data_IF_756904113425
#
_entry.id   IF_756904113425
#
_cell.length_a   1.000
_cell.length_b   1.000
_cell.length_c   1.000
_cell.angle_alpha   90.00
_cell.angle_beta   90.00
_cell.angle_gamma   90.00
#
_symmetry.space_group_name_H-M   'P 1'
#
loop_
_entity.id
_entity.type
_entity.pdbx_description
1 polymer ?
#
# COMPACT_ATOMS: atom_id res chain seq x y z
N UNK A 1 -11.03 -14.64 -29.72
CA UNK A 1 -10.12 -14.91 -28.32
C UNK A 1 -9.89 -13.94 -27.79
N UNK A 2 -10.49 -13.59 -26.95
CA UNK A 2 -10.27 -12.49 -25.92
C UNK A 2 -9.11 -11.84 -25.71
N UNK A 3 -9.05 -10.77 -25.47
CA UNK A 3 -7.94 -9.79 -24.89
C UNK A 3 -7.20 -10.24 -23.20
N UNK A 4 -6.66 -10.48 -22.80
CA UNK A 4 -6.03 -10.86 -21.20
C UNK A 4 -6.18 -9.14 -20.43
N UNK A 5 -7.56 -9.23 -20.09
CA UNK A 5 -7.19 -7.69 -18.69
C UNK A 5 -6.31 -7.95 -17.96
N UNK A 6 -5.66 -7.07 -17.27
CA UNK A 6 -5.09 -7.43 -16.37
C UNK A 6 -4.88 -5.73 -15.47
N UNK A 7 -5.56 -6.08 -13.85
CA UNK A 7 -5.32 -5.36 -13.02
C UNK A 7 -4.06 -5.18 -12.63
N UNK A 8 -3.16 -4.07 -12.30
CA UNK A 8 -1.90 -3.83 -11.50
C UNK A 8 -2.31 -2.93 -10.15
N UNK A 9 -1.95 -3.57 -9.02
CA UNK A 9 -1.66 -2.48 -8.20
C UNK A 9 -0.15 -2.22 -7.85
N UNK A 10 -0.06 -0.61 -8.20
CA UNK A 10 1.42 -0.57 -8.32
C UNK A 10 2.06 0.30 -6.85
N UNK A 11 1.77 -0.93 -5.67
CA UNK A 11 2.44 -0.63 -4.35
C UNK A 11 3.67 -0.15 -4.05
N UNK A 12 4.27 0.92 -3.54
CA UNK A 12 5.07 0.99 -2.57
C UNK A 12 5.68 -0.26 -2.06
N UNK A 13 5.24 -0.77 -1.20
CA UNK A 13 5.62 -2.03 -0.61
C UNK A 13 5.79 -3.06 -1.38
N UNK A 14 4.51 -2.97 -2.18
CA UNK A 14 3.82 -4.51 -2.73
C UNK A 14 3.39 -4.16 -4.01
N UNK A 15 3.59 -4.87 -5.05
CA UNK A 15 3.09 -5.28 -6.56
C UNK A 15 2.33 -6.05 -6.31
N UNK A 16 0.98 -6.14 -6.72
CA UNK A 16 0.18 -7.01 -7.35
C UNK A 16 -0.72 -7.45 -8.54
N UNK A 17 -0.96 -8.18 -9.00
CA UNK A 17 -1.02 -8.62 -10.21
C UNK A 17 -2.46 -9.08 -10.13
N UNK A 18 -3.39 -8.70 -10.80
CA UNK A 18 -5.05 -9.38 -11.21
C UNK A 18 -5.06 -9.49 -12.55
N UNK A 19 -5.93 -10.77 -12.67
CA UNK A 19 -5.78 -11.39 -13.90
C UNK A 19 -7.52 -11.25 -13.97
N UNK A 20 -7.92 -11.30 -15.04
CA UNK A 20 -9.74 -11.65 -15.65
C UNK A 20 -9.66 -12.91 -15.58
N UNK A 21 -10.75 -13.35 -15.05
CA UNK A 21 -11.37 -14.97 -14.81
C UNK A 21 -10.06 -15.84 -13.50
N UNK A 22 -9.18 -15.41 -13.18
CA UNK A 22 -7.97 -15.91 -12.30
C UNK A 22 -7.96 -15.44 -10.70
N UNK A 23 -8.15 -13.80 -10.89
CA UNK A 23 -8.23 -13.34 -9.05
C UNK A 23 -6.72 -12.87 -9.51
N UNK A 24 -6.25 -12.79 -8.11
CA UNK A 24 -4.82 -12.03 -7.86
C UNK A 24 -3.93 -12.98 -8.15
N UNK A 25 -3.00 -13.05 -9.37
CA UNK A 25 -2.53 -14.02 -9.86
C UNK A 25 -1.12 -13.72 -9.14
N UNK A 26 -0.61 -12.81 -8.58
CA UNK A 26 0.89 -12.41 -8.41
C UNK A 26 0.42 -11.51 -7.21
N UNK A 27 1.46 -11.62 -6.07
CA UNK A 27 1.99 -10.56 -4.57
C UNK A 27 3.25 -10.61 -4.71
N UNK A 28 4.00 -9.38 -5.14
CA UNK A 28 5.61 -9.26 -4.67
C UNK A 28 5.98 -8.02 -3.96
N UNK A 29 7.14 -8.09 -3.51
CA UNK A 29 7.56 -6.28 -2.96
C UNK A 29 8.45 -5.79 -4.22
N UNK A 30 7.85 -4.71 -3.73
CA UNK A 30 8.64 -3.54 -5.00
C UNK A 30 9.76 -3.04 -4.71
N UNK A 31 10.44 -4.25 -4.79
CA UNK A 31 12.33 -4.29 -4.91
C UNK A 31 12.47 -5.12 -5.93
N UNK A 32 14.03 -3.97 -6.22
CA UNK A 32 14.52 -4.35 -7.61
C UNK A 32 16.30 -4.22 -6.97
N UNK A 33 17.44 -5.51 -7.06
CA UNK A 33 18.46 -5.34 -6.99
C UNK A 33 19.29 -5.22 -8.32
N UNK A 34 20.33 -4.68 -8.26
CA UNK A 34 21.01 -4.33 -9.64
C UNK A 34 22.40 -4.51 -9.36
N UNK A 35 23.47 -4.26 -10.06
CA UNK A 35 24.64 -4.00 -9.90
C UNK A 35 24.80 -2.57 -10.52
N UNK A 36 25.74 -1.79 -9.45
CA UNK A 36 25.26 -0.14 -9.65
C UNK A 36 26.66 -0.11 -11.00
N UNK A 37 27.39 -0.90 -10.96
CA UNK A 37 28.52 -0.84 -12.18
C UNK A 37 28.06 -0.75 -13.56
N UNK A 38 27.09 -2.48 -13.97
CA UNK A 38 26.64 -2.43 -15.07
C UNK A 38 25.37 -1.94 -15.42
N UNK A 39 24.35 -1.66 -14.41
CA UNK A 39 23.13 -1.42 -14.25
C UNK A 39 22.35 -2.54 -14.32
N UNK A 40 22.95 -4.06 -14.46
CA UNK A 40 22.28 -5.36 -14.63
C UNK A 40 21.27 -5.95 -13.31
N UNK A 41 20.25 -5.87 -13.63
CA UNK A 41 19.31 -6.40 -13.13
C UNK A 41 19.68 -7.85 -12.28
N UNK A 42 19.85 -7.86 -10.89
CA UNK A 42 20.03 -9.06 -10.36
C UNK A 42 19.09 -10.48 -9.57
N UNK A 43 18.16 -9.42 -9.22
CA UNK A 43 17.03 -9.78 -8.24
C UNK A 43 15.89 -8.86 -8.77
N UNK A 44 14.60 -9.77 -8.69
CA UNK A 44 13.50 -8.75 -8.50
C UNK A 44 12.08 -9.19 -7.65
N UNK A 45 11.72 -8.77 -6.51
CA UNK A 45 10.85 -9.27 -5.71
C UNK A 45 11.16 -9.57 -4.46
N UNK A 46 11.22 -10.93 -4.07
CA UNK A 46 11.16 -11.54 -2.75
C UNK A 46 12.91 -11.90 -2.91
N UNK A 47 13.03 -12.07 -3.55
CA UNK A 47 14.69 -12.42 -4.08
C UNK A 47 15.31 -11.20 -3.58
N UNK A 48 14.87 -10.16 -4.39
CA UNK A 48 15.67 -8.38 -3.92
C UNK A 48 15.36 -8.24 -2.33
N UNK A 49 13.66 -8.44 -2.00
CA UNK A 49 13.83 -8.03 -0.53
C UNK A 49 15.05 -8.63 0.34
N UNK A 50 14.90 -10.15 0.20
CA UNK A 50 15.98 -10.74 1.25
C UNK A 50 17.53 -9.74 1.00
N UNK A 51 17.72 -9.02 -0.18
CA UNK A 51 19.53 -8.65 -0.26
C UNK A 51 18.99 -6.96 0.98
N UNK A 52 17.94 -6.83 0.77
CA UNK A 52 18.00 -5.46 1.48
C UNK A 52 19.17 -5.23 2.98
N UNK A 53 19.69 -4.40 3.03
CA UNK A 53 20.62 -4.39 4.02
C UNK A 53 21.65 -5.43 4.46
N UNK A 54 21.99 -6.53 3.08
CA UNK A 54 22.65 -7.36 2.96
C UNK A 54 23.70 -7.48 2.03
N UNK A 55 23.94 -6.33 1.25
CA UNK A 55 24.56 -6.45 -0.05
C UNK A 55 25.75 -5.80 -0.28
N UNK A 56 26.68 -6.69 -0.84
CA UNK A 56 28.05 -5.65 -0.91
C UNK A 56 27.99 -4.23 -1.95
N UNK A 57 29.39 -3.43 -1.42
CA UNK A 57 29.40 -2.37 -2.23
C UNK A 57 28.47 -2.00 -3.57
N UNK A 58 29.04 -2.90 -4.24
CA UNK A 58 28.14 -2.95 -6.05
C UNK A 58 27.03 -3.72 -6.33
N UNK A 59 26.59 -3.97 -5.29
CA UNK A 59 25.22 -4.58 -5.31
C UNK A 59 23.97 -3.36 -4.34
N UNK A 60 23.17 -3.13 -5.05
CA UNK A 60 22.16 -2.01 -4.76
C UNK A 60 20.65 -2.65 -4.56
N UNK A 61 20.18 -3.08 -3.61
CA UNK A 61 18.84 -3.17 -3.63
C UNK A 61 18.07 -2.18 -3.29
N UNK A 62 17.22 -1.64 -3.75
CA UNK A 62 16.21 -0.45 -3.89
C UNK A 62 14.60 -0.90 -4.37
N UNK A 63 13.81 0.14 -3.58
CA UNK A 63 12.43 0.13 -3.90
C UNK A 63 12.19 1.60 -4.91
N UNK A 64 11.57 1.09 -6.40
CA UNK A 64 11.81 1.88 -7.16
C UNK A 64 10.44 3.09 -6.83
N UNK A 65 9.26 2.84 -6.34
CA UNK A 65 8.24 3.63 -5.81
C UNK A 65 8.95 4.06 -4.33
N UNK A 66 8.43 5.19 -4.01
CA UNK A 66 8.45 5.94 -2.51
C UNK A 66 7.16 6.89 -2.42
N UNK A 67 6.72 6.65 -1.27
CA UNK A 67 5.07 7.54 -0.96
C UNK A 67 4.36 7.47 -2.18
N UNK A 68 3.86 6.48 -2.85
CA UNK A 68 2.93 6.42 -4.13
C UNK A 68 3.44 6.99 -5.40
N UNK A 69 5.09 7.34 -5.57
CA UNK A 69 5.62 8.18 -6.84
C UNK A 69 6.34 7.39 -7.07
N UNK A 70 6.89 6.85 -8.53
CA UNK A 70 8.07 6.61 -9.19
C UNK A 70 9.18 7.40 -9.19
N UNK A 71 10.04 6.79 -7.95
CA UNK A 71 11.70 7.48 -7.77
C UNK A 71 12.87 7.11 -9.07
N UNK A 72 12.46 5.72 -9.88
CA UNK A 72 13.26 5.77 -10.96
C UNK A 72 12.41 5.19 -11.85
N UNK A 73 12.29 5.86 -12.51
CA UNK A 73 11.47 5.39 -14.03
C UNK A 73 11.74 4.08 -14.62
N UNK A 74 13.03 3.86 -14.84
CA UNK A 74 13.75 2.42 -15.68
C UNK A 74 13.63 1.39 -14.89
N UNK A 75 14.21 1.55 -13.74
CA UNK A 75 13.81 0.63 -12.66
C UNK A 75 12.69 0.00 -12.46
N UNK A 76 11.72 0.71 -12.08
CA UNK A 76 9.46 0.70 -12.29
C UNK A 76 9.82 0.48 -13.82
N UNK A 77 10.40 0.28 -14.65
CA UNK A 77 9.63 -0.42 -15.97
C UNK A 77 10.11 -1.54 -16.45
N UNK A 78 11.17 -2.03 -15.99
CA UNK A 78 11.95 -3.21 -15.91
C UNK A 78 10.93 -4.44 -15.13
N UNK A 79 11.01 -3.64 -13.92
CA UNK A 79 10.15 -4.36 -12.42
C UNK A 79 8.63 -4.53 -13.07
N UNK A 80 8.26 -3.71 -13.57
CA UNK A 80 6.35 -4.13 -13.97
C UNK A 80 6.93 -4.69 -15.23
N UNK A 81 7.24 -4.68 -16.48
CA UNK A 81 7.75 -5.95 -17.48
C UNK A 81 7.94 -7.24 -16.68
N UNK A 82 9.02 -7.43 -16.13
CA UNK A 82 9.23 -8.76 -15.30
C UNK A 82 7.77 -9.49 -14.51
N UNK A 83 7.19 -8.87 -13.94
CA UNK A 83 5.87 -9.42 -13.01
C UNK A 83 4.68 -9.31 -13.76
N UNK A 84 4.14 -8.45 -15.24
CA UNK A 84 3.44 -8.70 -16.16
C UNK A 84 3.99 -9.63 -17.11
N UNK A 85 5.23 -10.68 -16.99
CA UNK A 85 5.43 -12.16 -17.70
C UNK A 85 5.39 -13.00 -17.11
N UNK A 86 5.97 -12.23 -15.82
CA UNK A 86 5.47 -13.64 -14.88
C UNK A 86 4.35 -14.30 -14.84
N UNK A 87 3.44 -13.00 -14.67
CA UNK A 87 1.90 -13.17 -14.13
C UNK A 87 1.45 -14.07 -15.53
N UNK A 88 1.64 -13.68 -16.57
CA UNK A 88 1.13 -14.04 -18.12
C UNK A 88 1.73 -15.46 -17.87
N UNK A 89 2.78 -15.64 -18.05
CA UNK A 89 3.86 -17.16 -18.57
C UNK A 89 4.31 -17.14 -19.56
N UNK A 90 4.62 -17.88 -20.71
CA UNK A 90 5.63 -17.84 -21.93
C UNK A 90 4.69 -17.63 -23.10
N UNK A 91 3.71 -17.70 -23.14
CA UNK A 91 2.50 -17.84 -24.40
C UNK A 91 1.36 -16.86 -24.44
N UNK A 92 2.22 -15.47 -24.35
CA UNK A 92 0.68 -14.73 -24.68
C UNK A 92 1.28 -13.76 -25.91
N UNK A 93 0.75 -14.16 -27.06
CA UNK A 93 0.78 -13.92 -28.51
C UNK A 93 0.08 -12.15 -28.51
N UNK A 94 -0.63 -11.87 -27.42
CA UNK A 94 -1.25 -10.21 -27.64
C UNK A 94 -1.04 -9.59 -26.72
N UNK A 95 -0.64 -8.59 -26.54
CA UNK A 95 -0.26 -7.78 -25.46
C UNK A 95 -1.98 -7.25 -24.46
N UNK A 96 -1.58 -7.40 -23.25
CA UNK A 96 -2.79 -7.20 -22.46
C UNK A 96 -3.01 -5.99 -22.58
N UNK A 97 -4.67 -5.58 -22.03
CA UNK A 97 -4.97 -4.14 -21.43
C UNK A 97 -5.12 -4.15 -20.16
N UNK A 98 -4.26 -3.05 -19.66
CA UNK A 98 -3.83 -2.95 -18.63
C UNK A 98 -4.48 -1.67 -17.40
N UNK A 99 -5.06 -2.13 -16.77
CA UNK A 99 -5.58 -0.92 -15.57
C UNK A 99 -4.40 -0.71 -14.45
N UNK A 100 -3.78 0.17 -14.26
CA UNK A 100 -2.93 0.74 -13.06
C UNK A 100 -3.79 1.05 -11.72
N UNK A 101 -3.50 1.37 -11.09
CA UNK A 101 -3.91 2.48 -9.59
C UNK A 101 -2.84 3.37 -9.34
N UNK A 102 -3.30 4.41 -9.05
CA UNK A 102 -2.54 5.35 -8.21
C UNK A 102 -3.05 6.37 -7.54
N UNK A 103 -2.54 6.58 -6.34
CA UNK A 103 -2.58 7.52 -5.06
C UNK A 103 -3.42 8.66 -5.60
N UNK A 104 -4.66 9.70 -4.76
CA UNK A 104 -5.72 10.52 -5.08
C UNK A 104 -4.95 11.38 -5.39
N UNK A 105 -3.96 11.92 -4.67
CA UNK A 105 -2.71 12.70 -4.43
C UNK A 105 -1.55 12.96 -5.68
N UNK A 106 -1.78 12.40 -6.68
CA UNK A 106 -0.93 12.38 -7.28
C UNK A 106 -1.12 13.26 -9.11
N UNK A 107 0.09 13.99 -9.16
CA UNK A 107 0.26 15.17 -10.39
C UNK A 107 -0.08 14.29 -11.55
N UNK A 108 -0.67 15.30 -12.36
CA UNK A 108 -0.91 14.79 -14.18
C UNK A 108 0.43 13.95 -14.94
N UNK A 109 1.94 14.68 -14.41
CA UNK A 109 2.87 14.38 -14.55
C UNK A 109 3.09 13.32 -13.98
N UNK A 110 2.79 12.66 -12.63
CA UNK A 110 3.11 11.28 -12.43
C UNK A 110 2.09 10.10 -13.09
N UNK A 111 1.23 10.43 -13.01
CA UNK A 111 -0.07 9.85 -13.89
C UNK A 111 0.40 9.58 -15.15
N UNK A 112 0.69 10.35 -15.86
CA UNK A 112 2.14 10.25 -17.70
C UNK A 112 3.00 9.04 -16.49
N UNK A 113 3.69 9.57 -15.75
CA UNK A 113 4.65 8.47 -15.73
C UNK A 113 4.77 6.98 -15.36
N UNK A 114 3.20 6.63 -14.79
CA UNK A 114 2.77 5.36 -14.40
C UNK A 114 2.38 4.74 -15.66
N UNK A 115 1.45 5.39 -16.53
CA UNK A 115 0.83 5.31 -17.53
C UNK A 115 1.92 4.97 -18.89
N UNK A 116 3.24 5.77 -19.40
CA UNK A 116 4.19 5.30 -20.07
C UNK A 116 5.05 4.27 -19.84
N UNK A 117 5.49 4.12 -18.53
CA UNK A 117 5.94 2.84 -17.87
C UNK A 117 4.87 1.58 -18.08
N UNK A 118 3.82 1.77 -17.84
CA UNK A 118 3.00 0.62 -18.21
C UNK A 118 2.77 0.09 -19.97
N UNK A 119 2.86 0.97 -20.91
CA UNK A 119 3.07 0.90 -22.04
C UNK A 119 4.37 0.18 -22.81
N UNK A 120 5.88 0.85 -22.03
CA UNK A 120 6.90 0.39 -22.01
C UNK A 120 6.82 -1.22 -21.47
N UNK A 121 6.44 -1.31 -20.25
CA UNK A 121 5.98 -2.70 -20.00
C UNK A 121 5.69 -3.79 -20.84
N UNK A 122 4.43 -3.20 -21.48
CA UNK A 122 4.07 -4.15 -23.05
C UNK A 122 2.36 -4.09 -23.04
N UNK A 123 1.83 -2.77 -22.23
CA UNK A 123 0.40 -3.05 -22.73
C UNK A 123 0.14 -2.57 -24.08
N UNK A 124 -1.07 -2.77 -24.30
CA UNK A 124 -1.22 -2.44 -25.58
C UNK A 124 -2.65 -1.54 -25.18
N UNK A 125 -3.41 -1.32 -23.91
CA UNK A 125 -3.92 0.04 -23.60
C UNK A 125 -3.64 -0.21 -22.12
N UNK A 126 -3.67 1.16 -21.70
CA UNK A 126 -3.51 1.58 -20.26
C UNK A 126 -4.98 2.32 -19.86
N UNK A 127 -4.79 2.04 -18.69
CA UNK A 127 -6.36 2.78 -17.59
C UNK A 127 -5.63 2.91 -16.19
N UNK A 128 -6.14 4.28 -16.55
CA UNK A 128 -5.37 4.71 -14.96
C UNK A 128 -6.60 4.46 -13.74
N UNK A 129 -6.54 4.52 -12.77
CA UNK A 129 -8.00 4.53 -11.39
C UNK A 129 -7.14 4.40 -10.20
N UNK A 130 -8.19 5.40 -9.88
CA UNK A 130 -7.39 6.23 -8.41
C UNK A 130 -7.82 5.13 -7.01
N UNK A 131 -6.57 4.94 -6.71
CA UNK A 131 -6.53 3.66 -5.18
C UNK A 131 -7.79 3.66 -4.55
N UNK A 132 -8.22 5.17 -3.99
CA UNK A 132 -9.89 4.15 -2.90
C UNK A 132 -10.97 4.02 -3.83
N UNK A 133 -10.75 4.51 -5.39
CA UNK A 133 -12.30 4.10 -5.59
C UNK A 133 -11.91 1.95 -5.89
N UNK A 134 -10.86 2.16 -6.39
CA UNK A 134 -10.05 0.59 -6.83
C UNK A 134 -10.32 -0.56 -5.52
N UNK A 135 -10.02 0.97 -4.32
CA UNK A 135 -10.08 0.09 -2.96
C UNK A 135 -11.50 -0.01 -2.70
N UNK A 136 -12.21 0.41 -2.67
CA UNK A 136 -13.80 0.44 -2.57
C UNK A 136 -14.46 -0.78 -3.51
N UNK A 137 -14.06 -0.67 -4.68
CA UNK A 137 -14.66 -2.16 -5.70
C UNK A 137 -14.46 -2.24 -5.05
N UNK A 138 -13.00 -3.10 -4.66
CA UNK A 138 -12.45 -4.93 -4.06
C UNK A 138 -12.93 -4.97 -2.77
N UNK A 139 -13.15 -4.21 -1.78
CA UNK A 139 -13.92 -4.47 -0.43
C UNK A 139 -15.29 -4.45 -0.69
N UNK A 140 -15.71 -4.63 -2.06
CA UNK A 140 -17.37 -5.13 -2.39
C UNK A 140 -18.66 -4.02 -2.18
N UNK A 141 -17.83 -2.58 -2.02
CA UNK A 141 -18.77 -1.67 -2.17
C UNK A 141 -19.41 -1.42 -3.22
N UNK A 142 -20.74 -1.26 -3.42
CA UNK A 142 -21.50 -0.53 -4.34
C UNK A 142 -21.28 1.06 -4.25
N UNK A 143 -20.53 1.19 -5.05
CA UNK A 143 -20.33 2.89 -5.25
C UNK A 143 -20.95 3.62 -6.23
N UNK A 144 -21.89 3.02 -7.35
CA UNK A 144 -22.54 3.63 -8.04
C UNK A 144 -23.73 4.48 -7.04
N UNK A 145 -24.17 4.28 -6.17
CA UNK A 145 -25.79 4.64 -5.26
C UNK A 145 -25.18 6.08 -5.17
N UNK A 146 -26.15 7.08 -4.98
CA UNK A 146 -26.43 8.28 -4.47
C UNK A 146 -25.91 8.22 -2.73
N UNK A 147 -24.80 7.88 -2.14
CA UNK A 147 -24.92 7.66 -1.26
C UNK A 147 -23.32 7.82 -0.91
N UNK A 148 -23.17 8.29 0.66
CA UNK A 148 -21.96 8.09 0.71
C UNK A 148 -21.08 7.48 1.16
N UNK A 149 -19.50 6.79 0.77
CA UNK A 149 -19.19 5.65 1.64
C UNK A 149 -17.53 6.69 1.82
N UNK A 150 -16.63 5.92 2.99
CA UNK A 150 -15.91 6.69 3.28
C UNK A 150 -14.97 5.19 3.20
N UNK A 151 -13.78 5.20 2.63
CA UNK A 151 -12.52 4.23 2.21
C UNK A 151 -10.81 5.05 2.91
N UNK A 152 -10.54 4.69 3.57
CA UNK A 152 -9.39 5.01 4.00
C UNK A 152 -8.33 3.38 3.96
N UNK A 153 -7.50 3.87 2.92
CA UNK A 153 -6.86 2.31 2.23
C UNK A 153 -5.31 3.45 2.67
N UNK A 154 -4.68 2.70 3.46
CA UNK A 154 -3.04 2.69 4.31
C UNK A 154 -2.40 1.31 3.56
N UNK A 155 -1.50 1.77 2.43
CA UNK A 155 -0.41 1.18 1.86
C UNK A 155 0.43 1.18 2.53
N UNK A 156 1.56 0.76 1.69
CA UNK A 156 2.89 1.33 2.34
C UNK A 156 3.41 2.31 2.69
N UNK A 157 3.48 3.31 1.25
CA UNK A 157 4.24 4.73 1.47
C UNK A 157 2.99 5.38 1.39
N UNK A 158 1.62 5.00 1.08
CA UNK A 158 1.00 6.36 1.11
C UNK A 158 -0.24 5.81 2.09
N UNK A 159 -1.08 6.59 2.72
CA UNK A 159 -2.67 6.79 3.14
C UNK A 159 -3.75 8.10 2.36
N UNK A 160 -4.37 6.68 1.60
CA UNK A 160 -5.43 7.70 0.88
C UNK A 160 -7.08 7.19 1.34
N UNK A 161 -7.50 8.72 2.07
CA UNK A 161 -8.87 8.93 2.33
C UNK A 161 -9.75 9.40 1.41
N UNK A 162 -10.75 8.50 1.31
CA UNK A 162 -11.92 9.82 0.35
C UNK A 162 -13.14 9.02 0.95
N UNK A 163 -14.28 9.82 0.36
CA UNK A 163 -15.86 9.84 0.64
C UNK A 163 -16.03 9.32 -1.24
N UNK A 164 -16.67 8.36 -1.14
CA UNK A 164 -16.87 8.49 -2.54
C UNK A 164 -18.41 8.06 -2.79
N UNK A 165 -19.48 8.61 -3.83
CA UNK A 165 -20.38 8.57 -4.39
C UNK A 165 -20.86 8.72 -5.21
N UNK A 166 -22.05 8.20 -6.47
CA UNK A 166 -22.11 7.75 -7.67
C UNK A 166 -21.01 7.69 -8.59
N UNK A 167 -19.90 6.81 -7.66
CA UNK A 167 -18.97 6.50 -8.77
C UNK A 167 -17.75 7.39 -9.08
N UNK A 168 -17.88 8.09 -8.28
CA UNK A 168 -16.64 9.01 -8.21
C UNK A 168 -16.17 9.60 -6.85
N UNK A 169 -15.38 10.03 -7.08
CA UNK A 169 -14.60 10.93 -5.22
C UNK A 169 -15.23 12.44 -5.17
N UNK A 170 -16.19 12.64 -3.81
CA UNK A 170 -16.64 14.05 -3.39
C UNK A 170 -15.36 14.58 -2.94
N UNK A 171 -14.46 13.93 -1.96
CA UNK A 171 -13.80 14.45 -0.86
C UNK A 171 -12.49 13.38 -1.07
N UNK A 172 -11.34 13.68 -0.90
CA UNK A 172 -10.30 12.91 -0.93
C UNK A 172 -8.79 13.83 -0.31
N UNK A 173 -8.43 13.14 0.38
CA UNK A 173 -7.29 13.63 0.93
C UNK A 173 -6.19 12.39 0.87
N UNK A 174 -4.88 12.41 0.24
CA UNK A 174 -3.34 11.68 0.32
C UNK A 174 -2.04 11.83 0.94
N UNK A 175 -1.48 11.22 1.88
CA UNK A 175 -0.93 11.39 2.97
C UNK A 175 0.25 10.58 2.66
N UNK A 176 1.52 11.41 2.71
CA UNK A 176 2.87 10.45 2.65
C UNK A 176 2.96 9.44 4.36
N UNK A 177 1.83 9.01 4.67
CA UNK A 177 2.25 8.46 5.94
C UNK A 177 1.51 7.40 5.59
N UNK A 178 2.24 6.16 6.15
CA UNK A 178 1.71 4.59 6.50
C UNK A 178 2.44 3.53 6.33
N UNK A 179 2.67 2.31 6.32
CA UNK A 179 3.21 1.09 6.77
C UNK A 179 4.63 1.73 6.82
N UNK A 180 4.95 2.28 5.95
CA UNK A 180 6.77 2.48 6.27
C UNK A 180 6.89 3.61 7.18
N UNK A 181 6.37 4.29 7.49
CA UNK A 181 6.15 5.58 8.16
C UNK A 181 6.43 4.73 9.80
N UNK A 182 5.83 3.84 9.92
CA UNK A 182 5.39 3.22 11.12
C UNK A 182 6.38 2.23 11.73
N UNK A 183 6.97 1.96 10.47
CA UNK A 183 8.68 0.76 10.48
C UNK A 183 9.39 2.01 10.96
N UNK A 184 9.73 2.77 10.08
CA UNK A 184 10.86 4.22 10.59
C UNK A 184 10.40 4.92 12.38
N UNK A 185 9.02 4.85 12.82
CA UNK A 185 8.86 5.34 13.74
C UNK A 185 9.24 4.23 14.97
N UNK A 186 9.06 2.82 14.69
CA UNK A 186 9.86 1.72 15.60
C UNK A 186 11.56 2.16 16.00
N UNK A 187 11.64 1.72 14.49
CA UNK A 187 13.23 2.64 14.57
C UNK A 187 13.87 3.72 15.12
N UNK A 188 13.22 4.87 15.17
CA UNK A 188 13.40 5.84 16.18
C UNK A 188 13.40 5.54 17.32
N UNK A 189 12.28 4.93 17.97
CA UNK A 189 12.20 4.57 19.20
C UNK A 189 12.93 3.88 19.76
N UNK A 190 13.31 2.51 18.88
CA UNK A 190 13.93 1.29 20.03
C UNK A 190 15.56 2.12 19.58
N UNK A 191 15.94 3.43 18.90
CA UNK A 191 17.01 4.21 18.94
C UNK A 191 16.79 5.13 20.27
N UNK A 192 15.90 5.58 20.09
CA UNK A 192 15.86 6.53 21.46
C UNK A 192 15.81 6.12 22.79
N UNK A 193 14.81 5.16 22.87
CA UNK A 193 14.52 4.40 24.03
C UNK A 193 15.65 2.85 24.60
N UNK A 194 16.13 2.71 23.98
CA UNK A 194 17.10 1.43 23.83
C UNK A 194 18.19 1.15 23.91
N UNK A 195 18.87 2.65 23.28
CA UNK A 195 20.10 2.85 22.12
C UNK A 195 20.40 1.82 21.47
N UNK A 196 18.97 1.30 20.75
CA UNK A 196 19.40 -0.22 19.92
C UNK A 196 19.17 0.20 18.47
N UNK A 197 20.51 0.12 17.71
CA UNK A 197 20.14 0.23 15.92
C UNK A 197 19.36 -0.74 15.59
N UNK A 198 18.44 -1.39 14.97
CA UNK A 198 17.47 -2.09 14.07
C UNK A 198 17.70 -1.93 13.04
N UNK A 199 17.40 -3.11 11.63
CA UNK A 199 16.91 -2.88 10.96
C UNK A 199 15.62 -2.61 10.08
N UNK A 200 15.25 -2.15 9.21
CA UNK A 200 13.46 -1.66 8.47
C UNK A 200 12.99 -3.36 8.93
N UNK A 201 13.34 -4.40 7.90
CA UNK A 201 13.13 -5.79 8.42
C UNK A 201 12.32 -6.58 9.95
N UNK A 202 13.54 -5.65 10.69
CA UNK A 202 13.07 -5.98 12.23
C UNK A 202 12.19 -5.29 12.72
N UNK A 203 12.08 -3.97 12.49
CA UNK A 203 10.96 -3.31 12.51
C UNK A 203 9.54 -3.66 12.06
N UNK A 204 9.80 -3.90 10.85
CA UNK A 204 8.51 -4.36 10.05
C UNK A 204 7.85 -5.84 10.65
N UNK A 205 9.19 -6.38 11.35
CA UNK A 205 8.74 -8.10 12.42
C UNK A 205 8.01 -7.13 13.48
N UNK A 206 8.68 -6.71 14.28
CA UNK A 206 7.83 -6.00 15.63
C UNK A 206 6.38 -5.55 15.01
N UNK A 207 6.20 -4.13 14.32
CA UNK A 207 4.78 -4.43 14.11
C UNK A 207 3.95 -5.29 13.44
N UNK A 208 4.70 -5.91 12.54
CA UNK A 208 3.39 -7.38 12.24
C UNK A 208 2.85 -7.80 13.92
N UNK A 209 4.36 -8.56 14.49
CA UNK A 209 4.08 -9.29 15.65
C UNK A 209 3.32 -8.70 16.83
N UNK A 210 3.43 -7.38 17.45
CA UNK A 210 3.35 -7.18 18.32
C UNK A 210 2.68 -5.79 18.50
N UNK A 211 2.81 -4.75 17.39
CA UNK A 211 2.37 -3.78 16.50
C UNK A 211 0.59 -3.41 17.35
N UNK A 212 0.82 -2.19 17.44
CA UNK A 212 -0.79 -1.63 17.94
C UNK A 212 -0.72 -0.27 18.19
N UNK A 213 -1.87 0.38 17.25
CA UNK A 213 -2.32 1.61 17.20
C UNK A 213 -3.05 1.87 18.43
N UNK A 214 -3.16 0.73 19.81
CA UNK A 214 -4.63 1.48 20.33
C UNK A 214 -4.20 0.75 21.78
N UNK A 215 -4.73 1.31 23.31
CA UNK A 215 -4.13 0.77 23.83
C UNK A 215 -4.66 -0.89 24.57
N UNK A 216 -3.77 -2.05 24.73
CA UNK A 216 -4.65 -3.06 25.11
C UNK A 216 -4.48 -3.54 25.99
N UNK A 217 -5.48 -4.97 26.37
CA UNK A 217 -5.65 -5.32 27.55
C UNK A 217 -4.58 -6.10 28.15
N UNK A 218 -4.18 -7.62 27.14
CA UNK A 218 -3.14 -8.04 27.27
C UNK A 218 -2.22 -7.33 26.67
N UNK A 219 -0.40 -7.56 27.52
CA UNK A 219 0.39 -7.24 26.89
C UNK A 219 1.20 -8.00 26.33
N UNK A 220 1.57 -8.10 24.79
CA UNK A 220 2.33 -8.74 23.90
C UNK A 220 3.66 -8.28 24.18
N UNK A 221 4.68 -9.28 24.10
CA UNK A 221 6.34 -9.21 24.35
C UNK A 221 7.32 -9.77 23.02
N UNK A 222 8.09 -9.18 22.49
CA UNK A 222 9.16 -9.39 21.48
C UNK A 222 10.52 -9.37 21.33
N UNK A 223 11.25 -10.18 22.05
CA UNK A 223 12.93 -10.28 21.61
C UNK A 223 13.52 -9.72 20.51
N UNK A 224 13.94 -8.40 20.29
CA UNK A 224 14.39 -8.01 19.38
C UNK A 224 16.20 -7.49 19.29
N UNK A 225 16.32 -7.81 18.18
CA UNK A 225 18.13 -8.07 18.06
C UNK A 225 18.77 -6.80 16.97
N UNK A 226 19.22 -6.37 18.16
CA UNK A 226 19.98 -5.06 16.67
C UNK A 226 22.06 -4.52 17.76
N UNK A 227 21.99 -3.85 17.03
CA UNK A 227 23.59 -3.02 17.60
C UNK A 227 23.34 -2.04 18.42
N UNK A 228 23.98 -2.51 19.84
CA UNK A 228 23.61 -1.22 20.77
C UNK A 228 24.76 -0.08 20.21
N UNK A 229 23.91 0.69 20.05
CA UNK A 229 24.72 2.54 19.98
C UNK A 229 25.58 2.54 20.41
N UNK A 230 25.47 2.18 21.97
CA UNK A 230 27.06 2.37 22.95
C UNK A 230 28.02 1.90 22.73
N UNK A 231 27.82 0.47 22.89
CA UNK A 231 28.94 -0.39 23.09
C UNK A 231 29.27 -0.98 21.40
N UNK A 232 28.50 -0.39 20.61
CA UNK A 232 28.63 -1.00 19.01
C UNK A 232 29.10 -2.75 18.99
N UNK A 233 28.10 -3.31 19.89
CA UNK A 233 27.86 -5.09 20.24
C UNK A 233 26.69 -5.10 19.69
N UNK A 234 26.75 -6.52 19.34
CA UNK A 234 25.24 -7.00 19.44
C UNK A 234 24.25 -7.28 20.99
N UNK A 235 22.93 -6.63 20.76
CA UNK A 235 21.80 -6.71 21.88
C UNK A 235 20.89 -7.14 21.71
N UNK A 236 20.31 -7.73 22.61
CA UNK A 236 18.70 -8.08 22.72
C UNK A 236 17.86 -7.40 23.83
N UNK A 237 16.78 -7.14 22.90
CA UNK A 237 16.01 -6.25 24.28
C UNK A 237 14.94 -7.08 24.00
N UNK A 238 13.77 -7.13 25.67
CA UNK A 238 12.16 -7.42 25.32
C UNK A 238 11.62 -6.28 25.22
N UNK A 239 10.74 -6.11 24.19
CA UNK A 239 9.83 -4.76 24.01
C UNK A 239 8.43 -5.33 24.10
N UNK A 240 7.46 -4.10 24.20
CA UNK A 240 5.90 -4.56 24.67
C UNK A 240 5.35 -4.08 23.79
N UNK A 241 4.07 -4.64 23.45
CA UNK A 241 3.10 -4.00 22.74
C UNK A 241 2.66 -2.47 22.86
N UNK A 242 3.14 -2.11 24.21
CA UNK A 242 2.83 -0.83 24.88
C UNK A 242 3.97 0.19 24.69
N UNK A 243 4.62 -0.53 24.23
CA UNK A 243 6.12 0.13 23.62
C UNK A 243 5.96 0.66 22.31
N UNK A 244 5.26 -0.31 21.48
CA UNK A 244 4.96 -0.34 20.45
C UNK A 244 3.65 1.03 19.65
N UNK A 245 3.07 0.81 20.94
CA UNK A 245 2.10 1.75 20.89
C UNK A 245 2.33 3.25 21.10
N UNK A 246 3.06 3.44 22.33
CA UNK A 246 3.62 4.55 22.29
C UNK A 246 4.97 5.28 20.82
N UNK A 247 5.33 3.98 20.35
CA UNK A 247 6.22 4.74 18.89
C UNK A 247 5.19 4.65 18.22
N UNK A 248 4.70 4.33 17.77
CA UNK A 248 3.53 4.79 16.93
C UNK A 248 1.61 5.83 16.92
N UNK A 249 2.35 6.50 18.17
CA UNK A 249 0.74 7.38 18.18
C UNK A 249 0.92 8.78 17.35
N UNK A 250 2.15 9.34 17.49
CA UNK A 250 2.78 10.18 16.46
C UNK A 250 1.67 10.39 15.24
N UNK A 251 2.37 8.98 14.33
CA UNK A 251 2.39 8.59 13.32
C UNK A 251 0.71 8.24 12.91
N UNK A 252 0.11 7.44 13.35
CA UNK A 252 -1.11 7.33 13.82
C UNK A 252 -2.27 8.28 13.87
N UNK A 253 -1.51 9.27 14.51
CA UNK A 253 -2.38 10.56 14.90
C UNK A 253 -2.10 11.40 13.57
N UNK A 254 -1.42 11.45 12.43
CA UNK A 254 -2.00 12.52 11.67
C UNK A 254 -2.52 11.88 10.49
N UNK A 255 -2.76 10.00 10.35
CA UNK A 255 -3.56 9.71 9.51
C UNK A 255 -5.70 9.79 10.22
N UNK A 256 -5.31 9.88 11.31
CA UNK A 256 -6.89 10.37 12.23
C UNK A 256 -7.04 11.49 11.93
N UNK A 257 -6.32 12.70 11.82
CA UNK A 257 -6.60 14.06 11.66
C UNK A 257 -6.70 14.16 10.32
N UNK A 258 -5.92 13.63 9.54
CA UNK A 258 -6.38 13.50 7.97
C UNK A 258 -8.00 13.13 7.87
N UNK A 259 -8.45 12.06 8.39
CA UNK A 259 -9.72 11.46 8.01
C UNK A 259 -11.07 12.91 9.00
N UNK A 260 -10.58 13.25 9.94
CA UNK A 260 -11.11 14.26 10.33
C UNK A 260 -11.29 15.59 9.18
N UNK A 261 -10.08 16.06 8.59
CA UNK A 261 -10.17 17.10 7.73
C UNK A 261 -11.14 16.68 6.70
N UNK A 262 -10.69 15.22 6.03
CA UNK A 262 -11.81 14.57 4.77
C UNK A 262 -13.00 14.68 5.65
N UNK A 263 -13.33 14.44 6.43
CA UNK A 263 -15.14 14.49 7.46
C UNK A 263 -15.35 16.06 7.26
N UNK A 264 -14.97 16.91 7.59
CA UNK A 264 -15.27 18.46 7.87
C UNK A 264 -15.86 18.84 6.80
N UNK A 265 -15.06 18.26 5.11
CA UNK A 265 -15.23 18.78 3.80
C UNK A 265 -16.10 18.26 3.20
N UNK A 266 -16.96 16.91 3.89
CA UNK A 266 -17.95 15.64 3.19
C UNK A 266 -19.53 16.99 3.29
N UNK A 267 -20.02 17.26 2.30
CA UNK A 267 -21.23 17.16 2.16
C UNK A 267 -22.19 16.84 3.47
N UNK A 268 -23.05 17.61 4.33
CA UNK A 268 -23.83 16.92 5.04
C UNK A 268 -24.20 15.67 5.06
N UNK A 269 -25.13 15.37 4.09
CA UNK A 269 -26.31 14.22 3.29
C UNK A 269 -25.19 13.41 3.69
N UNK A 270 -24.03 13.26 2.86
CA UNK A 270 -22.83 12.21 2.59
C UNK A 270 -22.12 11.56 4.01
N UNK A 271 -21.77 12.67 4.97
CA UNK A 271 -21.56 12.92 6.44
C UNK A 271 -22.78 11.84 7.20
N UNK A 272 -23.70 11.84 6.83
CA UNK A 272 -24.64 11.39 7.70
C UNK A 272 -24.79 9.69 6.86
N UNK A 273 -25.03 9.54 6.13
CA UNK A 273 -24.45 8.31 5.35
C UNK A 273 -23.36 7.62 5.97
N UNK A 274 -22.07 8.24 6.08
CA UNK A 274 -20.48 7.93 6.71
C UNK A 274 -21.09 7.14 8.18
N UNK A 275 -21.78 8.22 9.01
CA UNK A 275 -22.37 7.98 10.19
C UNK A 275 -22.96 6.72 10.33
N UNK A 276 -23.98 6.17 9.61
CA UNK A 276 -24.96 5.01 9.64
C UNK A 276 -24.08 3.85 8.96
N UNK A 277 -23.10 4.02 8.12
CA UNK A 277 -22.60 3.20 6.99
C UNK A 277 -21.20 2.57 8.09
N UNK A 278 -20.17 4.08 8.20
CA UNK A 278 -18.99 3.26 9.08
C UNK A 278 -18.11 3.53 7.87
N UNK A 279 -16.51 3.69 8.37
CA UNK A 279 -15.45 4.22 7.78
C UNK A 279 -15.05 2.63 6.99
N UNK A 280 -14.74 2.72 6.00
CA UNK A 280 -13.72 0.92 5.66
C UNK A 280 -12.81 1.33 5.26
N UNK A 281 -11.61 0.32 6.10
CA UNK A 281 -10.19 0.25 6.12
C UNK A 281 -10.05 -1.03 4.97
N UNK A 282 -8.71 -0.25 4.20
CA UNK A 282 -7.54 -1.65 3.27
C UNK A 282 -6.52 -1.14 3.40
N UNK A 283 -6.19 -1.97 2.46
CA UNK A 283 -4.27 -1.56 2.68
C UNK A 283 -3.65 -2.82 3.50
N UNK A 284 -2.22 -2.76 3.35
CA UNK A 284 -1.97 -3.62 4.56
C UNK A 284 -1.56 -3.22 5.18
N UNK A 285 -1.23 -1.81 5.90
CA UNK A 285 -1.14 -0.99 7.04
C UNK A 285 -2.18 -0.97 7.95
N UNK A 286 -3.26 -1.27 7.11
CA UNK A 286 -5.11 -1.21 7.84
C UNK A 286 -4.78 -2.42 8.77
N UNK A 287 -3.93 -3.25 8.92
CA UNK A 287 -3.75 -4.22 9.68
C UNK A 287 -2.90 -4.38 10.92
N UNK A 288 -2.64 -3.24 11.01
CA UNK A 288 -2.18 -2.47 12.68
C UNK A 288 -3.24 -3.18 13.42
N UNK A 289 -3.19 -3.59 14.42
CA UNK A 289 -4.06 -3.68 15.53
C UNK A 289 -3.86 -2.59 16.60
N UNK A 290 -5.05 -2.53 16.44
CA UNK A 290 -6.23 -1.00 17.73
C UNK A 290 -6.32 0.07 16.45
N UNK A 291 -6.24 -0.15 15.53
CA UNK A 291 -6.83 0.79 14.49
C UNK A 291 -7.90 1.16 14.08
N UNK A 292 -8.77 0.19 14.08
CA UNK A 292 -10.09 0.55 13.84
C UNK A 292 -10.56 1.39 15.39
N UNK A 293 -10.47 0.28 16.20
CA UNK A 293 -10.46 1.43 17.63
C UNK A 293 -10.20 2.32 17.81
N UNK A 294 -8.57 3.16 17.71
CA UNK A 294 -8.39 4.37 17.40
C UNK A 294 -9.27 4.71 16.66
N UNK A 295 -9.85 5.03 15.46
CA UNK A 295 -10.54 5.82 14.30
C UNK A 295 -11.79 5.63 14.93
N UNK A 296 -12.54 4.67 15.28
CA UNK A 296 -13.55 4.60 16.17
C UNK A 296 -13.68 5.37 17.04
N UNK A 297 -12.88 5.75 18.02
CA UNK A 297 -12.56 6.37 19.09
C UNK A 297 -12.31 7.96 19.00
N UNK A 298 -11.60 8.28 18.28
CA UNK A 298 -11.93 9.83 17.92
C UNK A 298 -12.21 10.13 16.61
N UNK A 299 -13.35 9.39 16.14
CA UNK A 299 -14.24 10.38 15.00
C UNK A 299 -15.94 9.87 15.81
N UNK A 300 -15.90 8.80 16.44
CA UNK A 300 -17.50 8.65 16.68
C UNK A 300 -18.38 7.61 15.55
N UNK A 301 -17.61 6.90 14.82
CA UNK A 301 -17.82 6.40 13.70
C UNK A 301 -17.05 5.18 13.73
N UNK A 302 -18.28 4.13 13.44
CA UNK A 302 -18.09 2.46 13.73
C UNK A 302 -16.99 2.81 12.10
N UNK A 303 -16.04 1.34 12.37
CA UNK A 303 -14.87 2.03 11.50
C UNK A 303 -14.33 0.25 11.26
N UNK A 304 -14.15 -0.22 10.31
CA UNK A 304 -14.19 -1.89 10.01
C UNK A 304 -13.48 -2.06 8.93
N UNK A 305 -12.49 -3.03 9.25
CA UNK A 305 -11.18 -3.47 8.12
C UNK A 305 -12.29 -4.24 6.91
N UNK A 306 -11.53 -4.09 5.65
CA UNK A 306 -12.33 -4.89 4.77
C UNK A 306 -11.30 -6.22 4.58
N UNK A 307 -12.73 -7.50 4.20
CA UNK A 307 -12.06 -8.64 4.37
C UNK A 307 -10.77 -9.28 4.09
N UNK A 308 -10.64 -8.57 2.65
CA UNK A 308 -8.93 -8.96 2.46
C UNK A 308 -8.53 -7.23 2.04
N UNK A 309 -7.92 -7.05 2.92
CA UNK A 309 -7.72 -5.01 2.82
C UNK A 309 -6.32 -5.49 1.90
N UNK A 310 -5.27 -6.35 1.97
CA UNK A 310 -4.21 -6.28 1.26
C UNK A 310 -4.59 -6.24 -0.11
N UNK A 311 -5.17 -7.13 -0.81
CA UNK A 311 -5.56 -7.38 -2.18
C UNK A 311 -7.00 -6.25 -2.60
N UNK A 312 -7.63 -5.67 -2.09
CA UNK A 312 -8.62 -5.07 -2.34
C UNK A 312 -8.24 -3.85 -3.22
N UNK A 313 -7.26 -3.47 -3.42
CA UNK A 313 -7.07 -2.13 -4.98
C UNK A 313 -6.81 -3.25 -5.69
N UNK A 314 -6.19 -4.39 -5.87
CA UNK A 314 -5.93 -4.95 -6.74
C UNK A 314 -7.32 -5.42 -7.09
N UNK A 315 -7.96 -6.11 -6.61
CA UNK A 315 -9.28 -6.59 -7.10
C UNK A 315 -9.79 -5.66 -7.91
N UNK A 316 -9.91 -4.53 -6.90
CA UNK A 316 -10.75 -3.63 -7.54
C UNK A 316 -10.22 -2.94 -8.86
N UNK A 317 -9.07 -2.81 -8.94
CA UNK A 317 -8.10 -2.12 -10.40
C UNK A 317 -8.87 -3.08 -11.60
N UNK A 318 -8.86 -4.84 -11.34
CA UNK A 318 -9.07 -6.01 -11.90
C UNK A 318 -10.48 -5.84 -12.28
N UNK A 319 -11.22 -4.94 -11.49
CA UNK A 319 -12.63 -5.32 -11.64
C UNK A 319 -12.89 -4.15 -12.77
N UNK A 320 -12.42 -3.01 -12.19
CA UNK A 320 -12.70 -1.89 -13.43
C UNK A 320 -12.35 -1.89 -14.39
N UNK A 321 -10.99 -2.50 -14.64
CA UNK A 321 -10.70 -3.14 -16.49
C UNK A 321 -11.65 -4.12 -16.90
N UNK A 322 -12.65 -4.63 -16.57
CA UNK A 322 -13.19 -5.99 -16.76
C UNK A 322 -14.55 -5.01 -17.34
N UNK A 323 -15.30 -4.22 -16.53
CA UNK A 323 -16.27 -2.84 -16.79
C UNK A 323 -15.91 -2.00 -18.10
N UNK A 324 -14.47 -1.47 -18.06
CA UNK A 324 -14.12 -0.99 -19.21
C UNK A 324 -14.33 -1.68 -20.80
N UNK A 325 -14.34 -3.28 -20.47
CA UNK A 325 -14.02 -4.00 -21.56
C UNK A 325 -15.65 -4.25 -22.07
N UNK A 326 -16.72 -4.23 -21.13
CA UNK A 326 -17.75 -4.50 -21.48
C UNK A 326 -18.61 -3.47 -22.04
N UNK A 327 -18.33 -2.41 -22.00
CA UNK A 327 -19.03 -1.07 -22.48
C UNK A 327 -18.26 -0.86 -23.70
N UNK A 328 -16.98 -1.77 -24.55
CA UNK A 328 -16.64 -0.98 -25.83
C UNK A 328 -17.36 -2.57 -26.63
N UNK A 329 -17.95 -3.77 -26.14
CA UNK A 329 -18.65 -4.38 -26.85
C UNK A 329 -20.14 -4.70 -26.96
N UNK A 330 -20.91 -3.41 -26.55
CA UNK A 330 -21.59 -3.24 -26.88
C UNK A 330 -22.25 -2.04 -27.48
#
# INVERSE_FOLDING_TARGET
MQCTDIGIDLGTASILVYIRGKGVVLKEPSVVAFDRDTNKIKAIGEDARLMLGRTPGNIVAVRPLRQGVISDYTVTEKMMKYFIQKALGKRTFRKPRIAVCVPSGVTEVEKKAVEDATYQAGAREVAIIEEPIAAAIGAGIDISKPCGNMIVDIGGGTSDIAVISLGGTVVSASIKIAGDDFDEAIVRYMRKKHNLLIGERTAEDLKIKIGSAYPRTEVDYMDVRGRNLVTGLPKTVKVSSEESEEALRETTAQIVETIHGVLEKTPPELAADIADRGIVLTGGGSLLRGLEELISAKTGINTMTAEDPMTAVAVGTGRYVEFLSGYRES
#
